data_IF_335301297729
#
_entry.id   IF_335301297729
#
_cell.length_a   1.000
_cell.length_b   1.000
_cell.length_c   1.000
_cell.angle_alpha   90.00
_cell.angle_beta   90.00
_cell.angle_gamma   90.00
#
_symmetry.space_group_name_H-M   'P 1'
#
loop_
_entity.id
_entity.type
_entity.pdbx_description
1 polymer ?
#
# COMPACT_ATOMS: atom_id res chain seq x y z
N UNK A 1 -11.91 -10.61 15.08
CA UNK A 1 -11.41 -11.62 15.67
C UNK A 1 -11.09 -12.12 14.65
N UNK A 2 -9.25 -12.43 14.65
CA UNK A 2 -8.80 -13.57 14.08
C UNK A 2 -8.58 -14.79 13.90
N UNK A 3 -8.96 -16.27 13.51
CA UNK A 3 -9.03 -17.56 13.95
C UNK A 3 -7.43 -18.19 13.54
N UNK A 4 -6.53 -17.44 12.63
CA UNK A 4 -5.27 -18.66 12.47
C UNK A 4 -3.92 -17.16 13.90
N UNK A 5 -3.29 -18.14 14.68
CA UNK A 5 -1.82 -17.33 15.09
C UNK A 5 -1.50 -16.53 13.99
N UNK A 6 -0.75 -15.34 15.04
CA UNK A 6 -0.19 -14.74 13.26
C UNK A 6 1.54 -15.69 13.62
N UNK A 7 1.61 -15.84 12.78
CA UNK A 7 2.94 -16.40 12.17
C UNK A 7 4.47 -15.70 12.32
N UNK A 8 5.33 -16.47 12.05
CA UNK A 8 6.70 -15.67 12.94
C UNK A 8 7.46 -15.08 12.18
N UNK A 9 7.81 -13.56 12.33
CA UNK A 9 8.17 -12.46 11.39
C UNK A 9 10.13 -12.16 11.35
N UNK A 10 10.38 -11.97 10.62
CA UNK A 10 12.02 -11.47 10.41
C UNK A 10 12.11 -9.95 11.11
N UNK A 11 12.95 -9.91 12.03
CA UNK A 11 13.17 -9.04 12.70
C UNK A 11 13.59 -7.71 11.75
N UNK A 12 13.07 -6.50 11.38
CA UNK A 12 13.57 -5.84 10.70
C UNK A 12 14.83 -5.06 10.65
N UNK A 13 15.74 -5.26 11.64
CA UNK A 13 17.08 -4.75 11.73
C UNK A 13 17.54 -5.94 13.24
N UNK A 14 18.88 -5.35 13.50
CA UNK A 14 19.72 -5.86 14.82
C UNK A 14 19.93 -4.83 15.87
N UNK A 15 18.94 -3.84 15.60
CA UNK A 15 19.05 -2.54 16.63
C UNK A 15 18.13 -3.20 18.27
N UNK A 16 18.37 -3.43 19.22
CA UNK A 16 17.66 -3.69 20.03
C UNK A 16 16.88 -2.27 20.69
N UNK A 17 15.37 -2.25 20.94
CA UNK A 17 14.75 -0.83 21.27
C UNK A 17 15.38 -0.39 22.86
N UNK A 18 15.48 0.70 22.72
CA UNK A 18 16.06 1.15 24.13
C UNK A 18 14.66 0.93 25.24
N UNK A 19 14.35 0.47 26.23
CA UNK A 19 13.51 0.13 27.25
C UNK A 19 14.02 0.58 28.25
N UNK A 20 13.12 1.08 28.81
CA UNK A 20 13.43 1.36 30.09
C UNK A 20 13.20 0.22 31.40
N UNK A 21 14.13 0.36 32.54
CA UNK A 21 14.22 -0.59 33.78
C UNK A 21 12.58 -0.83 34.24
N UNK A 22 12.29 -2.13 34.16
CA UNK A 22 10.83 -2.45 34.63
C UNK A 22 9.78 -2.54 33.62
N UNK A 23 9.96 -2.54 32.04
CA UNK A 23 9.32 -2.54 31.23
C UNK A 23 9.01 -3.93 30.24
N UNK A 24 8.21 -4.38 29.59
CA UNK A 24 7.83 -5.46 29.21
C UNK A 24 9.04 -5.92 28.04
N UNK A 25 9.97 -7.23 28.09
CA UNK A 25 10.67 -7.41 27.48
C UNK A 25 10.00 -7.10 26.18
N UNK A 26 10.68 -6.93 25.32
CA UNK A 26 9.71 -6.78 23.60
C UNK A 26 11.01 -8.17 23.10
N UNK A 27 10.24 -8.69 21.60
CA UNK A 27 10.86 -9.69 21.23
C UNK A 27 11.47 -9.59 19.86
N UNK A 28 12.22 -8.14 19.54
CA UNK A 28 12.74 -8.02 18.39
C UNK A 28 12.00 -7.71 17.63
N UNK A 29 10.72 -7.53 17.45
CA UNK A 29 9.14 -7.52 16.46
C UNK A 29 9.12 -9.10 15.63
N UNK A 30 9.89 -9.92 16.17
CA UNK A 30 10.05 -11.36 15.35
C UNK A 30 8.65 -12.18 15.06
N UNK A 31 7.53 -11.15 15.31
CA UNK A 31 5.88 -11.74 14.67
C UNK A 31 5.01 -11.27 14.10
N UNK A 32 4.71 -11.33 13.27
CA UNK A 32 3.49 -10.37 12.84
C UNK A 32 2.24 -10.38 13.51
N UNK A 33 1.91 -9.11 13.46
CA UNK A 33 0.13 -9.00 13.90
C UNK A 33 -1.22 -10.21 13.48
N UNK A 34 -2.21 -9.62 13.99
CA UNK A 34 -3.17 -10.28 13.14
C UNK A 34 -3.35 -9.99 11.96
N UNK A 35 -3.99 -10.74 10.91
CA UNK A 35 -4.26 -10.64 9.85
C UNK A 35 -5.28 -9.32 9.58
N UNK A 36 -4.99 -8.44 7.88
CA UNK A 36 -5.69 -7.13 7.61
C UNK A 36 -5.92 -7.94 7.10
N UNK A 37 -7.60 -7.51 6.34
CA UNK A 37 -7.78 -7.80 4.81
C UNK A 37 -7.03 -7.23 4.03
N UNK A 38 -6.27 -7.17 2.69
CA UNK A 38 -5.91 -6.77 1.55
C UNK A 38 -6.57 -6.70 0.12
N UNK A 39 -6.19 -5.50 -0.50
CA UNK A 39 -7.10 -5.56 -1.89
C UNK A 39 -6.15 -4.74 -3.24
N UNK A 40 -5.83 -5.79 -4.11
CA UNK A 40 -5.35 -4.96 -4.74
C UNK A 40 -6.22 -4.89 -5.75
N UNK A 41 -6.23 -2.90 -6.32
CA UNK A 41 -6.97 -2.74 -7.36
C UNK A 41 -6.00 -2.39 -8.81
N UNK A 42 -6.49 -2.76 -9.90
CA UNK A 42 -5.34 -2.33 -10.94
C UNK A 42 -6.25 -2.64 -12.36
N UNK A 43 -5.72 -2.26 -13.22
CA UNK A 43 -6.20 -2.73 -14.80
C UNK A 43 -5.61 -4.00 -15.31
N UNK A 44 -4.62 -4.38 -14.42
CA UNK A 44 -4.18 -5.79 -14.70
C UNK A 44 -3.92 -6.32 -13.99
N UNK A 45 -4.91 -6.18 -12.80
CA UNK A 45 -5.04 -7.14 -11.36
C UNK A 45 -5.61 -8.71 -12.27
N UNK A 46 -5.45 -9.75 -11.78
CA UNK A 46 -5.86 -10.98 -12.25
C UNK A 46 -7.33 -10.96 -11.59
N UNK A 47 -8.65 -10.96 -12.51
CA UNK A 47 -9.95 -11.59 -12.02
C UNK A 47 -10.03 -12.30 -11.08
N UNK A 48 -10.96 -12.02 -9.91
CA UNK A 48 -11.49 -13.05 -9.04
C UNK A 48 -10.14 -13.52 -8.52
N UNK A 49 -8.74 -12.75 -8.64
CA UNK A 49 -7.81 -13.59 -8.09
C UNK A 49 -7.69 -13.71 -6.45
N UNK A 50 -7.31 -14.67 -6.20
CA UNK A 50 -7.51 -15.06 -4.39
C UNK A 50 -5.62 -15.58 -4.80
N UNK A 51 -5.36 -14.85 -3.88
CA UNK A 51 -3.56 -15.66 -3.28
C UNK A 51 -3.49 -15.78 -1.77
N UNK A 52 -2.27 -17.40 -1.81
CA UNK A 52 -2.61 -17.57 -0.31
C UNK A 52 -1.67 -17.34 0.24
N UNK A 53 -0.39 -16.87 -0.39
CA UNK A 53 0.98 -16.23 -0.43
C UNK A 53 1.01 -15.41 0.82
N UNK A 54 2.03 -15.41 2.07
CA UNK A 54 1.83 -14.37 3.16
C UNK A 54 1.92 -13.38 2.89
N UNK A 55 1.31 -12.08 3.32
CA UNK A 55 2.20 -10.66 2.76
C UNK A 55 2.09 -9.92 4.06
N UNK A 56 2.70 -9.09 4.25
CA UNK A 56 2.15 -8.43 5.39
C UNK A 56 2.98 -6.67 4.91
N UNK A 57 2.44 -5.75 5.46
CA UNK A 57 2.73 -4.09 5.79
C UNK A 57 3.81 -4.09 4.97
N UNK A 58 4.86 -4.55 4.69
CA UNK A 58 6.21 -4.29 3.72
C UNK A 58 5.84 -4.84 2.70
N UNK A 59 5.32 -5.95 2.41
CA UNK A 59 5.06 -6.30 1.10
C UNK A 59 4.78 -4.98 -0.22
N UNK A 60 4.54 -3.97 0.31
CA UNK A 60 3.81 -2.89 -0.21
C UNK A 60 5.40 -1.88 -0.46
N UNK A 61 6.19 -1.57 0.43
CA UNK A 61 7.46 -1.48 -0.11
C UNK A 61 8.25 -2.43 -1.13
N UNK A 62 8.20 -3.65 -0.55
CA UNK A 62 8.91 -4.67 -1.50
C UNK A 62 8.51 -4.81 -3.24
N UNK A 63 7.03 -4.01 -3.61
CA UNK A 63 6.48 -3.63 -4.63
C UNK A 63 7.47 -2.20 -5.41
N UNK A 64 7.11 -1.32 -4.18
CA UNK A 64 7.41 -0.22 -4.66
C UNK A 64 9.13 -0.34 -5.06
N UNK A 65 10.21 -0.79 -4.27
CA UNK A 65 11.61 -0.87 -4.68
C UNK A 65 11.61 -1.62 -5.78
N UNK A 66 11.04 -2.86 -6.46
CA UNK A 66 10.94 -3.55 -7.46
C UNK A 66 10.88 -2.98 -8.45
N UNK A 67 9.51 -1.98 -8.60
CA UNK A 67 8.98 -1.40 -9.65
C UNK A 67 10.19 -0.16 -10.05
N UNK A 68 10.81 0.35 -9.15
CA UNK A 68 11.43 1.78 -9.02
C UNK A 68 12.86 1.55 -9.10
N UNK A 69 13.61 -0.12 -8.73
CA UNK A 69 14.92 -0.20 -8.67
C UNK A 69 15.45 0.10 -7.28
N UNK A 70 14.48 0.52 -6.38
CA UNK A 70 15.20 1.36 -5.14
C UNK A 70 15.38 0.01 -4.02
N UNK A 71 16.95 0.16 -3.17
CA UNK A 71 17.45 -0.87 -2.22
C UNK A 71 15.82 -0.76 -1.13
N UNK A 72 16.14 -2.38 -0.70
CA UNK A 72 15.40 -2.44 0.89
C UNK A 72 15.68 -1.40 1.99
N UNK A 73 14.80 -1.27 2.75
CA UNK A 73 15.47 -0.06 3.44
C UNK A 73 15.67 -1.14 4.91
N UNK A 74 15.38 -2.35 5.37
CA UNK A 74 15.45 -3.17 6.35
C UNK A 74 15.55 -4.55 5.77
N UNK A 75 15.85 -5.45 6.94
CA UNK A 75 16.19 -7.07 6.46
C UNK A 75 14.32 -7.25 6.18
N UNK A 76 13.08 -6.50 6.86
CA UNK A 76 12.00 -7.84 6.73
C UNK A 76 11.65 -7.13 5.21
N UNK A 77 11.29 -5.77 5.08
CA UNK A 77 11.03 -5.54 3.47
C UNK A 77 11.68 -6.21 2.31
N UNK A 78 13.21 -6.89 2.76
CA UNK A 78 14.18 -7.05 1.47
C UNK A 78 13.83 -8.82 1.42
N UNK A 79 12.69 -9.09 2.70
CA UNK A 79 12.34 -10.55 2.43
C UNK A 79 10.89 -10.36 2.35
N UNK A 80 10.14 -9.95 2.26
CA UNK A 80 8.84 -9.51 1.97
C UNK A 80 8.70 -9.79 0.77
N UNK A 81 7.37 -10.50 0.30
CA UNK A 81 7.01 -10.84 -0.77
C UNK A 81 6.01 -9.66 -1.64
N UNK A 82 6.69 -9.18 -2.58
CA UNK A 82 6.03 -8.22 -3.49
C UNK A 82 4.45 -8.57 -3.89
N UNK A 83 3.86 -7.64 -4.34
CA UNK A 83 2.46 -7.63 -4.97
C UNK A 83 2.40 -8.03 -6.03
N UNK A 84 3.06 -8.37 -7.24
CA UNK A 84 3.07 -8.82 -8.43
C UNK A 84 1.95 -10.05 -8.49
N UNK A 85 2.46 -11.04 -7.35
CA UNK A 85 1.26 -12.07 -7.95
C UNK A 85 -0.19 -11.88 -7.79
N UNK A 86 -0.58 -10.76 -7.60
CA UNK A 86 -1.42 -10.39 -8.03
C UNK A 86 -1.99 -9.63 -9.50
N UNK A 87 -1.15 -9.28 -9.79
CA UNK A 87 -0.98 -9.06 -11.10
C UNK A 87 -0.94 -10.24 -12.65
N UNK A 88 -1.80 -9.74 -13.56
CA UNK A 88 -1.40 -10.52 -15.36
C UNK A 88 -0.17 -9.80 -15.88
N UNK A 89 0.72 -10.32 -15.28
CA UNK A 89 2.26 -9.84 -15.89
C UNK A 89 2.30 -9.59 -17.70
N UNK A 90 1.36 -10.61 -18.23
CA UNK A 90 1.49 -10.82 -19.34
C UNK A 90 0.45 -9.96 -20.52
N UNK A 91 -0.31 -9.31 -19.53
CA UNK A 91 -1.59 -8.26 -19.95
C UNK A 91 -0.56 -7.14 -19.62
N UNK A 92 0.22 -6.96 -18.91
CA UNK A 92 0.89 -5.89 -18.09
C UNK A 92 2.24 -5.36 -18.92
N UNK A 93 2.64 -6.80 -19.86
CA UNK A 93 3.69 -5.96 -20.61
C UNK A 93 2.99 -5.97 -21.88
N UNK A 94 2.03 -6.73 -22.06
CA UNK A 94 1.24 -6.17 -23.57
C UNK A 94 0.95 -4.69 -23.32
N UNK A 95 0.63 -3.93 -22.71
CA UNK A 95 0.40 -2.72 -22.25
C UNK A 95 -1.36 -2.91 -22.30
N UNK A 96 -2.18 -4.13 -22.17
CA UNK A 96 -3.79 -4.63 -22.69
C UNK A 96 -4.30 -4.68 -21.56
N UNK A 97 -5.06 -3.50 -20.84
CA UNK A 97 -5.74 -3.81 -19.13
C UNK A 97 -6.85 -5.08 -19.82
N UNK A 98 -6.62 -5.59 -18.33
CA UNK A 98 -8.01 -6.86 -18.53
C UNK A 98 -9.17 -6.21 -17.45
N UNK A 99 -9.67 -5.02 -17.27
CA UNK A 99 -10.73 -4.43 -17.34
C UNK A 99 -11.59 -3.95 -18.22
N UNK A 100 -12.75 -3.99 -18.23
CA UNK A 100 -14.27 -3.56 -18.97
C UNK A 100 -14.05 -2.20 -19.40
N UNK A 101 -14.38 -2.17 -20.57
CA UNK A 101 -14.18 -0.70 -20.79
C UNK A 101 -15.35 0.10 -20.19
N UNK A 102 -15.01 1.01 -18.95
CA UNK A 102 -16.09 1.52 -18.62
C UNK A 102 -17.75 2.14 -18.92
N UNK A 103 -17.47 2.08 -20.28
CA UNK A 103 -18.49 2.56 -21.21
C UNK A 103 -18.52 4.23 -21.10
N UNK A 104 -19.55 4.78 -22.38
CA UNK A 104 -19.71 6.09 -22.39
C UNK A 104 -20.03 6.31 -21.14
N UNK A 105 -19.04 6.95 -20.34
CA UNK A 105 -19.50 8.41 -19.75
C UNK A 105 -20.69 8.87 -19.75
N UNK A 106 -21.78 8.70 -18.84
CA UNK A 106 -22.76 9.28 -18.79
C UNK A 106 -22.57 10.85 -19.33
N UNK A 107 -23.19 11.25 -20.21
CA UNK A 107 -22.65 12.66 -20.21
C UNK A 107 -23.32 13.53 -19.19
N UNK A 108 -22.56 14.56 -18.84
CA UNK A 108 -22.35 14.84 -17.47
C UNK A 108 -23.76 15.62 -17.66
N UNK A 109 -25.08 15.28 -16.85
CA UNK A 109 -25.91 16.48 -16.78
C UNK A 109 -25.44 17.37 -16.28
N UNK A 110 -26.65 17.84 -16.54
CA UNK A 110 -25.82 20.29 -16.13
C UNK A 110 -25.04 19.92 -14.96
N UNK A 111 -23.43 20.03 -15.11
CA UNK A 111 -22.99 19.93 -13.83
C UNK A 111 -23.43 21.14 -13.19
N UNK A 112 -23.79 20.30 -11.79
CA UNK A 112 -24.03 21.09 -10.87
C UNK A 112 -22.11 20.99 -10.52
N UNK A 113 -22.19 22.64 -10.67
CA UNK A 113 -21.23 23.80 -10.31
C UNK A 113 -21.34 24.01 -9.15
N UNK A 114 -20.93 23.30 -8.45
CA UNK A 114 -20.45 24.04 -6.90
C UNK A 114 -20.08 25.41 -7.04
N UNK A 115 -21.06 25.96 -6.97
CA UNK A 115 -20.80 27.27 -7.38
C UNK A 115 -19.71 27.99 -6.31
N UNK A 116 -18.50 27.64 -6.06
CA UNK A 116 -17.21 28.23 -6.28
C UNK A 116 -17.69 29.30 -6.91
N UNK A 117 -17.89 30.42 -6.99
CA UNK A 117 -17.74 32.03 -7.00
C UNK A 117 -15.50 31.95 -7.29
N UNK A 118 -15.52 32.33 -8.14
CA UNK A 118 -13.62 32.01 -8.24
C UNK A 118 -13.31 32.82 -6.73
N UNK A 119 -13.04 32.62 -5.72
CA UNK A 119 -12.40 33.14 -4.94
C UNK A 119 -11.23 33.73 -5.18
N UNK A 120 -11.36 34.85 -5.27
CA UNK A 120 -10.08 35.24 -5.30
C UNK A 120 -8.32 34.55 -4.65
N UNK A 121 -7.84 34.60 -4.75
CA UNK A 121 -6.30 34.25 -4.21
C UNK A 121 -6.52 35.36 -3.26
N UNK A 122 -6.17 35.84 -2.07
CA UNK A 122 -6.20 36.24 -0.53
C UNK A 122 -4.51 36.88 -1.56
N UNK A 123 -4.51 37.80 -1.74
CA UNK A 123 -2.63 38.49 -1.99
C UNK A 123 -1.74 37.79 -0.70
N UNK A 124 -0.77 37.84 -1.17
CA UNK A 124 0.24 37.50 -0.26
C UNK A 124 0.25 38.19 1.62
N UNK A 125 0.22 39.24 1.29
CA UNK A 125 0.05 39.59 2.83
C UNK A 125 -1.11 39.39 3.64
N UNK A 126 -1.99 38.19 3.19
CA UNK A 126 -2.80 37.55 3.96
C UNK A 126 -2.45 36.93 5.09
N UNK A 127 -0.97 35.87 5.02
CA UNK A 127 -0.26 34.89 5.67
C UNK A 127 0.26 35.69 6.76
N UNK A 128 -0.17 35.96 8.02
CA UNK A 128 -0.09 36.46 9.14
C UNK A 128 0.80 35.28 9.27
N UNK A 129 2.44 35.38 9.75
CA UNK A 129 3.69 34.75 9.97
C UNK A 129 3.27 34.15 11.38
N UNK A 130 3.34 33.29 11.55
CA UNK A 130 3.32 32.63 13.17
C UNK A 130 4.44 32.87 13.92
#
# INVERSE_FOLDING_TARGET
YDHVPPPAALAPDAIPPVVAPGESTYDGFCRYGFRVPAVVVSPYAIANGVTHTVYDHTSILAMVERKWNLPALTFRDANANDLTGFLDMAALQAGKPTLADPGPFPSSGPSRSCPLAPSSIPPAAAVIPA
#
